data_IF_760151398409
#
_entry.id   IF_760151398409
#
_cell.length_a   1.000
_cell.length_b   1.000
_cell.length_c   1.000
_cell.angle_alpha   90.00
_cell.angle_beta   90.00
_cell.angle_gamma   90.00
#
_symmetry.space_group_name_H-M   'P 1'
#
loop_
_entity.id
_entity.type
_entity.pdbx_description
1 polymer ?
#
# COMPACT_ATOMS: atom_id res chain seq x y z
N UNK A 1 -0.93 21.93 8.88
CA UNK A 1 -0.13 21.10 9.43
C UNK A 1 0.46 20.86 8.14
N UNK A 2 2.09 21.79 8.39
CA UNK A 2 2.83 21.64 7.04
C UNK A 2 3.71 20.28 7.36
N UNK A 3 3.33 20.10 5.69
CA UNK A 3 4.09 18.83 5.07
C UNK A 3 5.70 19.45 5.20
N UNK A 4 6.55 18.99 6.24
CA UNK A 4 8.19 18.47 6.13
C UNK A 4 8.05 17.72 4.86
N UNK A 5 8.44 17.56 4.11
CA UNK A 5 8.83 16.49 3.85
C UNK A 5 10.44 16.32 3.74
N UNK A 6 10.50 15.69 4.57
CA UNK A 6 11.72 15.17 4.70
C UNK A 6 12.83 14.80 3.71
N UNK A 7 13.23 16.28 3.20
CA UNK A 7 13.78 16.19 1.23
C UNK A 7 15.38 15.93 1.11
N UNK A 8 15.79 14.80 2.24
CA UNK A 8 16.88 14.52 1.89
C UNK A 8 17.65 12.96 2.72
N UNK A 9 16.02 12.03 3.00
CA UNK A 9 16.92 10.95 3.55
C UNK A 9 17.46 10.10 2.50
N UNK A 10 18.36 9.72 2.65
CA UNK A 10 19.14 8.95 1.55
C UNK A 10 17.97 7.34 1.13
N UNK A 11 17.75 7.10 0.10
CA UNK A 11 17.33 5.94 -0.44
C UNK A 11 18.26 4.85 0.51
N UNK A 12 17.39 4.02 0.79
CA UNK A 12 17.79 2.45 1.22
C UNK A 12 16.95 1.19 1.16
N UNK A 13 17.35 0.37 0.99
CA UNK A 13 16.82 -0.73 1.22
C UNK A 13 16.01 -1.46 2.15
N UNK A 14 15.27 -2.11 2.35
CA UNK A 14 14.48 -2.28 3.47
C UNK A 14 14.12 -4.22 3.35
N UNK A 15 14.24 -4.67 4.29
CA UNK A 15 13.68 -5.78 4.43
C UNK A 15 12.42 -6.12 5.22
N UNK A 16 11.16 -6.77 5.23
CA UNK A 16 10.53 -7.22 5.85
C UNK A 16 10.95 -7.81 7.19
N UNK A 17 10.13 -7.33 8.34
CA UNK A 17 10.72 -7.44 9.75
C UNK A 17 10.05 -9.35 10.00
N UNK A 18 11.03 -10.14 10.55
CA UNK A 18 10.76 -11.83 10.72
C UNK A 18 9.97 -11.87 11.04
N UNK A 19 9.09 -10.93 12.60
CA UNK A 19 7.97 -11.14 13.16
C UNK A 19 7.38 -9.82 12.77
N UNK A 20 5.57 -9.72 12.99
CA UNK A 20 4.93 -8.50 13.58
C UNK A 20 4.20 -7.96 12.64
N UNK A 21 3.88 -8.67 11.19
CA UNK A 21 2.77 -8.71 10.26
C UNK A 21 1.84 -8.71 10.90
N UNK A 22 1.26 -7.95 10.54
CA UNK A 22 -0.63 -7.58 11.42
C UNK A 22 -1.15 -7.67 10.17
N UNK A 23 -2.41 -8.37 10.07
CA UNK A 23 -3.77 -8.23 9.21
C UNK A 23 -4.81 -7.18 10.03
N UNK A 24 -4.79 -5.89 9.67
CA UNK A 24 -5.61 -4.96 10.33
C UNK A 24 -6.92 -4.80 9.88
N UNK A 25 -7.18 -5.18 8.23
CA UNK A 25 -8.59 -5.83 7.74
C UNK A 25 -9.00 -6.88 6.85
N UNK A 26 -10.15 -6.81 6.76
CA UNK A 26 -10.19 -7.55 5.54
C UNK A 26 -11.47 -7.42 4.67
N UNK A 27 -11.80 -6.88 3.22
CA UNK A 27 -12.84 -6.36 2.62
C UNK A 27 -13.43 -4.97 3.41
N UNK A 28 -13.28 -4.43 4.46
CA UNK A 28 -13.73 -3.29 5.00
C UNK A 28 -12.83 -2.26 5.17
N UNK A 29 -12.52 -1.66 3.95
CA UNK A 29 -11.26 -0.58 3.87
C UNK A 29 -12.19 -0.15 2.79
N UNK A 30 -11.61 1.52 2.95
CA UNK A 30 -11.60 2.80 2.03
C UNK A 30 -9.96 3.38 1.97
N UNK A 31 -9.94 3.50 0.47
CA UNK A 31 -8.26 4.02 -0.25
C UNK A 31 -8.70 5.03 -0.32
N UNK A 32 -7.74 5.94 -0.14
CA UNK A 32 -7.57 7.79 -0.29
C UNK A 32 -6.57 7.66 -1.00
N UNK A 33 -6.35 8.25 -2.10
CA UNK A 33 -5.37 9.01 -2.85
C UNK A 33 -5.10 9.93 -2.84
N UNK A 34 -4.37 10.97 -2.40
CA UNK A 34 -3.43 11.84 -2.50
C UNK A 34 -3.63 12.48 -4.25
N UNK A 35 -4.61 13.62 -4.26
CA UNK A 35 -4.61 13.98 -5.94
C UNK A 35 -3.50 15.56 -6.08
N UNK A 36 -2.96 15.20 -6.99
CA UNK A 36 -1.98 16.38 -7.12
C UNK A 36 -3.07 17.81 -7.74
N UNK A 37 -2.90 18.68 -6.51
CA UNK A 37 -3.79 19.76 -6.47
C UNK A 37 -3.53 20.90 -5.10
N UNK A 38 -2.94 21.88 -5.02
CA UNK A 38 -2.59 22.81 -4.25
C UNK A 38 -3.12 22.45 -2.92
N UNK A 39 -4.48 22.03 -2.72
CA UNK A 39 -4.65 21.81 -1.04
C UNK A 39 -4.78 19.93 -1.01
N UNK A 40 -5.27 19.60 0.30
CA UNK A 40 -4.94 18.54 0.54
C UNK A 40 -6.52 17.67 -0.14
N UNK A 41 -6.65 17.34 -1.66
CA UNK A 41 -7.37 16.35 -1.81
C UNK A 41 -7.70 15.13 -2.13
N UNK A 42 -8.42 14.41 -1.62
CA UNK A 42 -8.17 12.86 -2.08
C UNK A 42 -9.50 12.41 -2.57
N UNK A 43 -9.36 11.29 -3.49
CA UNK A 43 -10.33 10.49 -4.33
C UNK A 43 -9.92 9.25 -3.53
N UNK A 44 -11.58 8.92 -3.12
CA UNK A 44 -11.41 7.87 -2.30
C UNK A 44 -12.72 6.51 -2.54
N UNK A 45 -12.43 5.32 -2.57
CA UNK A 45 -13.22 4.42 -2.76
C UNK A 45 -13.46 3.20 -1.81
N UNK A 46 -14.30 2.93 -2.02
CA UNK A 46 -14.33 1.02 -1.10
C UNK A 46 -13.64 0.13 -1.79
N UNK A 47 -12.56 -0.14 -0.93
CA UNK A 47 -11.73 -1.27 -1.87
C UNK A 47 -12.32 -2.94 -1.31
N UNK A 48 -12.73 -3.57 -2.11
CA UNK A 48 -13.67 -4.70 -2.05
C UNK A 48 -12.50 -6.10 -1.68
N UNK A 49 -12.54 -6.89 -1.41
CA UNK A 49 -11.66 -7.93 -1.94
C UNK A 49 -10.64 -7.62 -1.86
N UNK A 50 -10.42 -6.91 -0.76
CA UNK A 50 -8.91 -6.03 -0.35
C UNK A 50 -8.35 -6.16 1.30
N UNK A 51 -7.32 -6.99 1.35
CA UNK A 51 -6.85 -6.94 3.04
C UNK A 51 -5.71 -6.18 3.25
N UNK A 52 -5.39 -4.92 4.46
CA UNK A 52 -4.90 -4.16 4.60
C UNK A 52 -3.88 -4.76 5.77
N UNK A 53 -2.26 -4.55 5.64
CA UNK A 53 -1.39 -5.19 6.92
C UNK A 53 -0.79 -3.97 7.47
N UNK A 54 -0.17 -4.30 8.59
CA UNK A 54 0.73 -3.18 9.29
C UNK A 54 1.76 -4.29 8.62
N UNK A 55 2.77 -3.78 8.48
CA UNK A 55 4.57 -4.28 8.02
C UNK A 55 5.54 -3.95 8.93
N UNK A 56 6.11 -4.04 9.66
CA UNK A 56 7.68 -3.69 10.19
C UNK A 56 8.31 -3.87 9.45
N UNK A 57 9.24 -3.20 8.73
CA UNK A 57 10.39 -2.99 8.07
C UNK A 57 11.56 -2.54 8.73
N UNK A 58 12.23 -3.04 8.81
CA UNK A 58 14.12 -2.87 8.78
C UNK A 58 14.94 -2.71 7.75
N UNK A 59 15.89 -1.22 7.54
CA UNK A 59 16.38 -1.07 6.81
C UNK A 59 18.06 -0.95 7.26
N UNK A 60 18.68 -1.27 6.06
CA UNK A 60 20.33 -1.55 6.47
C UNK A 60 21.33 -1.16 6.87
N UNK A 61 20.73 0.46 7.00
CA UNK A 61 21.33 1.36 8.58
C UNK A 61 20.44 0.91 9.93
N UNK A 62 19.69 -0.02 10.07
CA UNK A 62 18.99 -0.33 11.73
C UNK A 62 17.90 0.58 11.83
N UNK A 63 17.63 1.50 10.81
CA UNK A 63 16.22 2.30 10.84
C UNK A 63 14.86 1.35 10.83
N UNK A 64 14.18 1.20 11.67
CA UNK A 64 12.76 0.71 11.66
C UNK A 64 11.65 1.63 10.87
N UNK A 65 11.16 1.15 10.14
CA UNK A 65 10.07 1.94 9.65
C UNK A 65 8.27 0.92 9.90
N UNK A 66 7.59 1.53 9.66
CA UNK A 66 6.60 0.89 9.62
C UNK A 66 5.25 1.38 8.43
N UNK A 67 5.45 0.75 7.13
CA UNK A 67 4.76 0.64 6.58
C UNK A 67 3.07 0.05 6.19
N UNK A 68 2.31 0.47 5.44
CA UNK A 68 0.87 -0.53 5.18
C UNK A 68 1.18 -1.34 3.95
N UNK A 69 0.51 -2.12 3.46
CA UNK A 69 0.37 -3.51 2.49
C UNK A 69 -1.08 -3.40 2.25
N UNK A 70 -1.55 -3.19 0.97
CA UNK A 70 -2.81 -3.93 0.57
C UNK A 70 -2.27 -4.65 -0.53
N UNK A 71 -3.41 -5.71 -0.20
CA UNK A 71 -3.66 -7.15 -0.87
C UNK A 71 -4.73 -7.32 -1.47
N UNK A 72 -5.02 -7.01 -3.07
CA UNK A 72 -5.73 -7.33 -3.76
C UNK A 72 -6.03 -8.82 -3.75
N UNK A 73 -7.03 -9.20 -3.21
CA UNK A 73 -7.24 -10.76 -3.18
C UNK A 73 -7.62 -11.38 -4.70
N UNK A 74 -8.94 -10.66 -5.10
CA UNK A 74 -9.21 -10.83 -6.02
C UNK A 74 -9.32 -9.51 -7.67
N UNK A 75 -8.29 -10.15 -8.78
CA UNK A 75 -8.23 -8.94 -9.28
C UNK A 75 -8.81 -9.48 -10.78
N UNK A 76 -9.38 -10.16 -11.34
CA UNK A 76 -9.93 -11.10 -12.35
C UNK A 76 -10.66 -9.50 -12.92
N UNK A 77 -11.44 -8.86 -12.11
CA UNK A 77 -12.20 -7.23 -13.22
C UNK A 77 -11.48 -6.41 -13.42
N UNK A 78 -9.83 -6.38 -13.11
CA UNK A 78 -8.73 -5.32 -13.73
C UNK A 78 -8.44 -5.52 -14.62
N UNK A 79 -8.04 -4.42 -15.70
CA UNK A 79 -7.72 -4.42 -17.02
C UNK A 79 -6.55 -5.45 -17.23
N UNK A 80 -6.75 -6.21 -17.83
CA UNK A 80 -5.34 -7.23 -18.40
C UNK A 80 -4.38 -6.88 -19.08
N UNK A 81 -4.38 -5.24 -19.28
CA UNK A 81 -3.03 -4.77 -19.27
C UNK A 81 -2.58 -4.04 -18.66
N UNK A 82 -3.05 -3.61 -17.23
CA UNK A 82 -2.40 -3.55 -15.87
C UNK A 82 -1.20 -3.63 -15.99
N UNK A 83 -0.49 -2.45 -15.13
CA UNK A 83 0.44 -2.75 -15.29
C UNK A 83 1.53 -3.94 -14.01
N UNK A 84 0.49 -3.98 -12.99
CA UNK A 84 1.03 -5.18 -12.35
C UNK A 84 0.77 -6.28 -12.62
N UNK A 85 0.39 -6.65 -13.61
CA UNK A 85 0.34 -7.95 -14.81
C UNK A 85 1.62 -8.13 -15.25
N UNK A 86 1.84 -6.80 -15.94
CA UNK A 86 3.35 -6.98 -16.45
C UNK A 86 4.62 -7.10 -15.64
N UNK A 87 4.42 -6.86 -14.74
CA UNK A 87 5.53 -6.73 -13.64
C UNK A 87 5.34 -8.09 -13.08
N UNK A 88 4.68 -8.49 -12.53
CA UNK A 88 4.28 -9.52 -12.21
C UNK A 88 4.46 -11.07 -12.39
N UNK A 89 4.52 -10.77 -14.10
CA UNK A 89 4.44 -12.07 -15.12
C UNK A 89 2.52 -12.87 -14.65
N UNK A 90 1.79 -12.45 -14.38
CA UNK A 90 0.22 -13.00 -13.87
C UNK A 90 -0.56 -12.34 -14.49
N UNK A 91 -1.77 -13.43 -14.50
CA UNK A 91 -3.19 -13.30 -15.43
C UNK A 91 -3.74 -12.36 -14.07
N UNK A 92 -4.87 -11.76 -14.60
CA UNK A 92 -6.32 -11.02 -13.74
C UNK A 92 -6.75 -12.46 -13.04
N UNK A 93 -7.16 -12.52 -11.69
CA UNK A 93 -7.73 -13.25 -11.26
C UNK A 93 -6.93 -14.44 -10.64
N UNK A 94 -5.81 -14.93 -11.41
CA UNK A 94 -4.63 -16.10 -11.03
C UNK A 94 -4.09 -16.16 -9.36
N UNK A 95 -3.58 -15.01 -9.11
CA UNK A 95 -3.05 -14.12 -7.53
C UNK A 95 -3.48 -13.50 -7.33
N UNK A 96 -3.10 -13.24 -5.72
CA UNK A 96 -3.58 -11.69 -5.01
C UNK A 96 -2.26 -10.97 -5.51
N UNK A 97 -2.26 -9.51 -5.53
CA UNK A 97 -1.48 -8.51 -6.16
C UNK A 97 -1.24 -7.45 -4.71
N UNK A 98 -0.35 -7.49 -4.27
CA UNK A 98 -0.36 -7.12 -3.12
C UNK A 98 0.93 -5.87 -3.71
N UNK A 99 0.85 -4.69 -2.33
CA UNK A 99 2.04 -3.49 -3.20
C UNK A 99 1.81 -2.54 -1.62
N UNK A 100 2.93 -1.89 -1.28
CA UNK A 100 3.02 -0.88 -0.09
C UNK A 100 1.49 0.75 -0.40
N UNK A 101 1.72 1.21 0.55
CA UNK A 101 0.86 2.21 -0.48
C UNK A 101 1.81 3.36 0.05
N UNK A 102 1.96 4.28 -0.66
CA UNK A 102 2.76 5.65 -0.58
C UNK A 102 2.54 6.66 0.44
N UNK A 103 3.60 6.73 1.02
CA UNK A 103 3.36 7.91 2.14
C UNK A 103 2.04 8.95 2.03
N UNK A 104 1.60 9.42 1.12
CA UNK A 104 0.70 10.46 1.21
C UNK A 104 -0.70 9.60 0.70
N UNK A 105 -0.54 8.23 0.77
CA UNK A 105 -1.98 7.52 0.57
C UNK A 105 -2.49 7.43 1.99
N UNK A 106 -3.81 7.31 2.23
CA UNK A 106 -4.37 7.01 3.30
C UNK A 106 -5.63 5.76 3.40
N UNK A 107 -5.44 4.82 4.28
CA UNK A 107 -6.79 3.79 3.95
C UNK A 107 -7.80 4.10 5.73
N UNK A 108 -9.02 4.03 5.41
CA UNK A 108 -9.54 3.88 6.19
C UNK A 108 -9.90 2.13 6.67
N UNK A 109 -10.46 1.61 8.09
CA UNK A 109 -11.21 0.51 8.39
C UNK A 109 -11.71 -0.14 9.32
N UNK A 110 -12.50 -0.21 9.30
CA UNK A 110 -13.65 -0.78 10.54
C UNK A 110 -13.13 -2.05 11.09
N UNK A 111 -12.71 -1.80 12.38
CA UNK A 111 -12.15 -2.65 13.65
C UNK A 111 -13.19 -3.92 13.96
#
# INVERSE_FOLDING_TARGET
MREVAQKNAPMQRYIIAAAGVKKLSDDKSVVCHKQKYPFAVFYCHKAMMTSVYAVPLEGENGLRAKAVAVCHKNTSAWNPNHLAFKVLKVKPGTVPVCHFLPETHVVWFSY
#
